data_IF_784546928360
#
_entry.id   IF_784546928360
#
_cell.length_a   1.000
_cell.length_b   1.000
_cell.length_c   1.000
_cell.angle_alpha   90.00
_cell.angle_beta   90.00
_cell.angle_gamma   90.00
#
_symmetry.space_group_name_H-M   'P 1'
#
loop_
_entity.id
_entity.type
_entity.pdbx_description
1 polymer ?
#
# COMPACT_ATOMS: atom_id res chain seq x y z
N UNK A 1 -21.06 -17.24 -8.93
CA UNK A 1 -20.91 -15.95 -7.94
C UNK A 1 -20.04 -15.11 -9.25
N UNK A 2 -21.22 -14.05 -9.33
CA UNK A 2 -20.75 -12.51 -10.70
C UNK A 2 -19.92 -11.52 -9.87
N UNK A 3 -18.65 -11.76 -10.00
CA UNK A 3 -17.68 -10.35 -9.74
C UNK A 3 -18.28 -9.20 -10.76
N UNK A 4 -18.50 -8.04 -10.22
CA UNK A 4 -19.06 -6.72 -9.84
C UNK A 4 -17.60 -5.62 -10.17
N UNK A 5 -17.26 -5.73 -11.21
CA UNK A 5 -15.77 -4.83 -10.63
C UNK A 5 -16.44 -3.13 -11.10
N UNK A 6 -16.76 -2.31 -10.30
CA UNK A 6 -17.05 -0.96 -10.68
C UNK A 6 -16.19 -0.43 -11.30
N UNK A 7 -16.13 0.89 -12.21
CA UNK A 7 -15.42 1.75 -12.25
C UNK A 7 -14.42 2.17 -11.55
N UNK A 8 -13.35 2.40 -11.46
CA UNK A 8 -12.32 3.15 -10.65
C UNK A 8 -13.15 4.59 -10.91
N UNK A 9 -13.24 5.37 -9.69
CA UNK A 9 -13.82 6.70 -9.49
C UNK A 9 -12.76 7.76 -9.45
N UNK A 10 -12.05 7.10 -8.42
CA UNK A 10 -10.77 7.88 -8.56
C UNK A 10 -9.01 6.72 -8.48
N UNK A 11 -8.07 6.70 -8.73
CA UNK A 11 -7.25 6.01 -9.07
C UNK A 11 -5.80 6.77 -8.50
N UNK A 12 -4.85 5.73 -7.27
CA UNK A 12 -3.84 6.40 -6.51
C UNK A 12 -2.75 5.37 -6.36
N UNK A 13 -1.45 5.76 -6.28
CA UNK A 13 -0.67 4.82 -6.35
C UNK A 13 0.52 4.98 -5.35
N UNK A 14 -0.63 5.80 -4.04
CA UNK A 14 -0.14 6.00 -2.72
C UNK A 14 -1.26 6.18 -1.77
N UNK A 15 -0.60 5.28 -0.23
CA UNK A 15 -1.70 5.06 0.59
C UNK A 15 -2.08 6.31 1.19
N UNK A 16 -1.53 7.23 1.17
CA UNK A 16 -1.83 8.47 2.33
C UNK A 16 -2.63 9.49 1.67
N UNK A 17 -2.62 9.49 0.21
CA UNK A 17 -3.11 10.32 -0.73
C UNK A 17 -5.19 9.17 -0.69
N UNK A 18 -4.90 7.92 -0.47
CA UNK A 18 -6.25 7.10 -0.59
C UNK A 18 -6.89 7.63 1.10
N UNK A 19 -6.25 7.28 1.45
CA UNK A 19 -6.76 7.74 3.07
C UNK A 19 -7.47 9.26 3.33
N UNK A 20 -6.23 10.69 2.23
CA UNK A 20 -7.00 11.42 2.45
C UNK A 20 -8.21 11.70 1.68
N UNK A 21 -8.79 11.05 0.94
CA UNK A 21 -9.43 10.58 -0.12
C UNK A 21 -10.42 10.29 0.53
N UNK A 22 -10.86 9.08 1.23
CA UNK A 22 -11.62 8.70 2.11
C UNK A 22 -11.98 9.03 3.02
N UNK A 23 -11.14 10.12 3.76
CA UNK A 23 -11.49 11.23 5.03
C UNK A 23 -11.94 12.12 4.52
N UNK A 24 -12.09 12.47 3.21
CA UNK A 24 -12.51 14.11 2.47
C UNK A 24 -14.09 13.67 1.51
N UNK A 25 -14.18 11.83 2.20
CA UNK A 25 -16.20 11.52 1.15
C UNK A 25 -15.79 11.14 0.55
N UNK A 26 -14.80 10.89 -0.74
CA UNK A 26 -14.64 10.69 -1.90
C UNK A 26 -14.82 9.09 -2.12
N UNK A 27 -15.43 8.71 -1.24
CA UNK A 27 -15.76 7.02 -1.57
C UNK A 27 -14.91 5.84 -0.44
N UNK A 28 -14.79 4.51 -0.63
CA UNK A 28 -14.14 3.78 0.10
C UNK A 28 -13.41 3.41 -0.33
N UNK A 29 -12.02 2.69 0.09
CA UNK A 29 -11.04 2.19 0.23
C UNK A 29 -10.48 1.13 0.97
N UNK A 30 -9.67 0.33 0.70
CA UNK A 30 -9.23 -1.12 1.30
C UNK A 30 -7.78 -0.57 1.74
N UNK A 31 -7.51 -0.32 2.57
CA UNK A 31 -6.67 -0.09 3.58
C UNK A 31 -5.71 -0.98 4.67
N UNK A 32 -4.87 -0.50 5.00
CA UNK A 32 -4.18 -2.08 5.95
C UNK A 32 -4.68 -1.47 7.40
N UNK A 33 -4.96 -2.05 8.71
CA UNK A 33 -5.54 -1.77 9.74
C UNK A 33 -4.81 -0.69 10.35
N UNK A 34 -3.60 -0.62 10.78
CA UNK A 34 -2.60 -0.33 11.67
C UNK A 34 -2.52 1.28 10.59
N UNK A 35 -3.27 1.66 9.70
CA UNK A 35 -2.92 2.98 8.81
C UNK A 35 -4.57 3.85 9.38
N UNK A 36 -5.57 3.15 9.05
CA UNK A 36 -6.66 3.54 9.06
C UNK A 36 -7.08 3.49 10.85
N UNK A 37 -6.63 2.77 11.44
CA UNK A 37 -6.79 2.21 13.10
C UNK A 37 -7.07 3.58 14.15
N UNK A 38 -6.30 4.32 14.02
CA UNK A 38 -7.11 5.65 14.64
C UNK A 38 -8.19 6.28 14.40
N UNK A 39 -8.45 6.33 13.47
CA UNK A 39 -9.70 7.22 12.37
C UNK A 39 -11.09 5.99 12.56
N UNK A 40 -10.90 4.82 12.37
CA UNK A 40 -11.85 3.92 13.04
C UNK A 40 -12.42 4.43 14.63
N UNK A 41 -10.95 4.45 15.50
CA UNK A 41 -11.63 4.64 17.14
C UNK A 41 -12.06 5.97 16.99
N UNK A 42 -11.87 7.28 16.57
CA UNK A 42 -12.25 8.16 16.31
C UNK A 42 -14.07 8.51 15.67
N UNK A 43 -13.90 7.32 15.16
CA UNK A 43 -15.51 7.45 14.22
C UNK A 43 -15.24 8.31 13.22
N UNK A 44 -14.32 8.62 12.59
CA UNK A 44 -13.98 9.77 10.98
C UNK A 44 -14.32 8.28 10.18
N UNK A 45 -13.79 7.32 10.69
CA UNK A 45 -14.13 6.06 9.50
C UNK A 45 -14.93 4.85 10.00
N UNK A 46 -15.68 4.48 9.50
CA UNK A 46 -16.43 3.14 9.70
C UNK A 46 -15.70 2.03 8.38
N UNK A 47 -15.71 0.98 9.24
CA UNK A 47 -15.73 -0.72 8.25
C UNK A 47 -16.75 -0.83 7.59
N UNK A 48 -16.52 -0.95 6.29
CA UNK A 48 -18.27 -1.67 5.64
C UNK A 48 -17.26 -3.00 4.76
N UNK A 49 -18.28 -3.35 4.62
CA UNK A 49 -18.13 -5.15 3.76
C UNK A 49 -17.09 -6.22 4.22
N UNK A 50 -17.70 -5.75 5.98
CA UNK A 50 -16.61 -7.32 6.49
C UNK A 50 -16.87 -8.54 5.84
N UNK A 51 -18.28 -9.01 5.52
CA UNK A 51 -18.76 -9.79 4.76
C UNK A 51 -17.12 -10.57 3.60
N UNK A 52 -16.79 -9.35 3.26
CA UNK A 52 -16.07 -9.83 1.67
C UNK A 52 -14.74 -9.44 2.30
N UNK A 53 -14.44 -8.88 3.42
CA UNK A 53 -12.44 -8.36 3.57
C UNK A 53 -12.02 -9.61 3.81
N UNK A 54 -11.79 -10.00 2.64
CA UNK A 54 -10.84 -11.62 2.87
C UNK A 54 -9.23 -10.94 3.16
N UNK A 55 -9.38 -12.17 3.57
CA UNK A 55 -8.05 -12.58 4.42
C UNK A 55 -6.23 -11.79 4.94
N UNK A 56 -6.37 -11.70 5.94
CA UNK A 56 -5.17 -11.05 6.59
C UNK A 56 -4.06 -11.43 6.08
N UNK A 57 -3.60 -9.66 5.13
CA UNK A 57 -2.15 -9.89 4.99
C UNK A 57 -1.26 -9.84 5.68
N UNK A 58 -0.45 -11.01 5.98
CA UNK A 58 0.65 -10.85 7.04
C UNK A 58 1.53 -9.89 6.39
N UNK A 59 1.75 -8.64 7.31
CA UNK A 59 2.69 -8.12 6.90
C UNK A 59 4.55 -8.27 7.54
N UNK A 60 5.49 -9.25 6.07
CA UNK A 60 6.94 -9.46 6.87
C UNK A 60 7.33 -8.01 6.96
N UNK A 61 8.71 -7.98 7.73
CA UNK A 61 10.01 -7.38 7.67
C UNK A 61 10.72 -8.27 7.08
N UNK A 62 10.96 -7.55 5.73
CA UNK A 62 12.28 -8.32 5.13
C UNK A 62 13.94 -7.49 5.46
N UNK A 63 14.31 -8.31 6.06
CA UNK A 63 15.65 -7.56 6.70
C UNK A 63 16.89 -8.22 5.46
N UNK A 64 17.73 -7.53 5.32
CA UNK A 64 18.48 -7.67 4.10
C UNK A 64 19.81 -8.92 4.52
N UNK A 65 19.32 -9.99 4.85
CA UNK A 65 20.69 -11.09 5.44
C UNK A 65 22.01 -10.10 4.06
N UNK A 66 22.64 -10.03 4.80
CA UNK A 66 24.05 -9.59 3.82
C UNK A 66 24.59 -10.50 2.87
N UNK A 67 24.30 -9.66 1.48
CA UNK A 67 24.90 -10.43 0.16
C UNK A 67 26.48 -10.63 0.80
N UNK A 68 27.01 -11.92 0.27
CA UNK A 68 28.23 -12.02 0.74
C UNK A 68 28.73 -10.62 -0.59
N UNK A 69 29.94 -10.52 -0.06
CA UNK A 69 30.70 -9.18 -0.65
C UNK A 69 31.14 -9.86 -1.92
N UNK A 70 30.24 -9.71 -3.23
CA UNK A 70 30.67 -10.13 -4.62
C UNK A 70 30.42 -8.40 -4.95
N UNK A 71 32.04 -8.07 -4.39
CA UNK A 71 32.14 -7.05 -5.41
C UNK A 71 32.34 -7.36 -6.83
N UNK A 72 31.37 -7.09 -7.60
CA UNK A 72 31.63 -6.96 -8.91
C UNK A 72 31.95 -4.99 -9.49
N UNK A 73 33.55 -4.57 -9.35
CA UNK A 73 33.96 -3.45 -9.65
C UNK A 73 33.90 -3.71 -11.25
N UNK A 74 32.88 -2.63 -11.58
CA UNK A 74 32.72 -2.37 -13.42
C UNK A 74 34.09 -1.36 -12.99
N UNK A 75 35.19 -1.72 -13.75
CA UNK A 75 35.96 -0.65 -14.24
C UNK A 75 35.56 0.03 -15.27
N UNK A 76 35.02 1.23 -14.76
CA UNK A 76 34.41 2.63 -15.56
C UNK A 76 35.31 3.33 -15.97
N UNK A 77 35.99 3.20 -16.97
CA UNK A 77 37.12 4.05 -17.83
C UNK A 77 36.48 5.92 -18.08
N UNK A 78 36.81 6.97 -17.39
CA UNK A 78 37.09 7.78 -17.99
C UNK A 78 37.18 8.33 -19.09
N UNK A 79 36.57 8.48 -20.50
CA UNK A 79 37.56 9.43 -21.59
C UNK A 79 37.43 10.60 -20.88
N UNK A 80 38.64 11.10 -21.34
CA UNK A 80 39.01 12.33 -21.59
C UNK A 80 39.37 12.38 -22.88
N UNK A 81 39.25 13.38 -23.62
CA UNK A 81 39.67 13.73 -24.57
C UNK A 81 41.66 13.99 -25.07
#
# INVERSE_FOLDING_TARGET
>A
MKRYAPPATYEFADGDAMLAAVLAGCGFAQLPLWMVGKYLKSGELKEVLQEYSGIEIPISALWAAKPPITTQNTLCRRYFG
#
